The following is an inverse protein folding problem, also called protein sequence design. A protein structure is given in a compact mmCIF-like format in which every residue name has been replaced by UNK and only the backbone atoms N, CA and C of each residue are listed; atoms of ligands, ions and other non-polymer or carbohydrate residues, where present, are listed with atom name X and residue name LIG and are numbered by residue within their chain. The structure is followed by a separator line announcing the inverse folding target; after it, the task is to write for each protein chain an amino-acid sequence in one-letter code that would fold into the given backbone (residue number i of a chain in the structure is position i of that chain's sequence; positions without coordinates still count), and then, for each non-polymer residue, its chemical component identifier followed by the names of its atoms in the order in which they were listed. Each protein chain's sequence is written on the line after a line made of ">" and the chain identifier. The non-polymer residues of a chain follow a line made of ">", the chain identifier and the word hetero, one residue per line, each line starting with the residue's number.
data_IF_407938189427
#
_entry.id   IF_407938189427
#
_cell.length_a   1.000
_cell.length_b   1.000
_cell.length_c   1.000
_cell.angle_alpha   90.00
_cell.angle_beta   90.00
_cell.angle_gamma   90.00
#
_symmetry.space_group_name_H-M   'P 1'
#
loop_
_entity.id
_entity.type
_entity.pdbx_description
1 polymer ?
#
# COMPACT_ATOMS: atom_id res chain seq x y z
N UNK A 1 1.07 -1.68 18.59
CA UNK A 1 1.40 -2.64 19.65
C UNK A 1 2.69 -2.45 20.10
N UNK A 2 3.65 -2.72 19.29
CA UNK A 2 5.14 -2.34 19.18
C UNK A 2 5.59 -1.50 20.12
N UNK A 3 4.78 -0.04 20.16
CA UNK A 3 5.16 1.31 21.45
C UNK A 3 4.80 1.35 22.18
N UNK A 4 3.93 0.24 22.47
CA UNK A 4 2.50 0.34 23.63
C UNK A 4 2.96 0.01 24.67
N UNK A 5 2.23 0.03 26.14
CA UNK A 5 2.93 -0.39 27.16
C UNK A 5 2.18 -1.37 27.62
N UNK A 6 2.50 -2.41 26.60
CA UNK A 6 2.26 -4.20 26.74
C UNK A 6 1.06 -4.28 26.48
N UNK A 7 0.39 -5.27 26.00
CA UNK A 7 -1.09 -5.60 25.59
C UNK A 7 -2.39 -4.81 25.77
N UNK A 8 -2.28 -4.36 27.28
CA UNK A 8 -3.58 -3.85 28.02
C UNK A 8 -3.74 -1.98 27.17
N UNK A 9 -2.22 -1.84 27.49
CA UNK A 9 -2.29 -0.26 26.87
C UNK A 9 -1.93 0.05 25.34
N UNK A 10 -2.07 -1.13 24.60
CA UNK A 10 -2.42 -1.78 23.35
C UNK A 10 -3.94 -1.35 22.92
N UNK A 11 -4.39 -2.29 23.71
CA UNK A 11 -5.41 -1.77 23.69
C UNK A 11 -6.61 -0.87 24.04
N UNK A 12 -6.39 -0.82 25.12
CA UNK A 12 -6.52 0.48 25.52
C UNK A 12 -6.52 2.50 24.82
N UNK A 13 -5.42 2.15 24.32
CA UNK A 13 -5.08 3.52 23.29
C UNK A 13 -5.93 3.35 21.93
N UNK A 14 -5.98 2.20 21.19
CA UNK A 14 -6.89 1.97 20.54
C UNK A 14 -8.37 2.53 20.29
N UNK A 15 -8.66 1.70 21.86
CA UNK A 15 -10.53 1.89 22.19
C UNK A 15 -10.71 3.75 22.16
N UNK A 16 -9.37 4.16 23.33
CA UNK A 16 -10.08 5.26 23.29
C UNK A 16 -9.47 6.99 22.20
N UNK A 17 -8.65 6.35 21.20
CA UNK A 17 -8.89 7.51 20.28
C UNK A 17 -9.77 7.11 19.23
N UNK A 18 -10.18 5.99 19.16
CA UNK A 18 -11.42 5.43 18.20
C UNK A 18 -12.80 6.38 18.98
N UNK A 19 -13.04 6.41 20.16
CA UNK A 19 -14.11 7.48 20.51
C UNK A 19 -13.67 8.69 20.51
N UNK A 20 -11.94 9.32 20.55
CA UNK A 20 -12.04 10.61 20.10
C UNK A 20 -11.78 11.07 18.83
N UNK A 21 -12.15 9.72 17.93
CA UNK A 21 -12.82 10.10 16.47
C UNK A 21 -11.59 9.69 15.50
N UNK A 22 -11.06 9.05 15.77
CA UNK A 22 -10.33 7.91 14.94
C UNK A 22 -10.99 7.38 14.03
N UNK A 23 -10.67 6.68 12.72
CA UNK A 23 -11.75 6.33 11.35
C UNK A 23 -11.50 4.81 12.04
N UNK A 24 -10.53 4.09 12.70
CA UNK A 24 -9.90 3.22 12.80
C UNK A 24 -8.73 2.80 13.31
N UNK A 25 -8.31 1.69 13.80
CA UNK A 25 -7.13 1.16 14.43
C UNK A 25 -6.33 0.05 13.58
N UNK A 26 -5.23 -0.01 13.27
CA UNK A 26 -4.27 -1.36 13.00
C UNK A 26 -3.89 -2.22 13.95
N UNK A 27 -5.06 -2.14 15.25
CA UNK A 27 -4.90 -3.42 16.27
C UNK A 27 -5.98 -4.37 16.22
N UNK A 28 -5.60 -5.72 15.06
CA UNK A 28 -6.61 -6.54 14.99
C UNK A 28 -7.32 -7.04 16.36
N UNK A 29 -6.67 -6.83 17.31
CA UNK A 29 -7.38 -7.66 18.63
C UNK A 29 -8.17 -6.44 19.01
N UNK A 30 -8.38 -5.03 19.35
CA UNK A 30 -9.00 -4.09 19.56
C UNK A 30 -9.87 -3.93 18.46
N UNK A 31 -9.78 -4.18 17.22
CA UNK A 31 -11.13 -4.14 15.98
C UNK A 31 -11.96 -5.63 16.54
N UNK A 32 -11.48 -6.70 16.94
CA UNK A 32 -12.47 -7.64 17.04
C UNK A 32 -13.23 -7.85 18.52
N UNK A 33 -12.55 -7.23 19.43
CA UNK A 33 -12.90 -7.00 20.80
C UNK A 33 -13.94 -5.88 21.19
N UNK A 34 -13.59 -4.74 20.75
CA UNK A 34 -14.47 -3.20 20.31
C UNK A 34 -15.71 -3.20 19.33
N UNK A 35 -15.43 -3.82 18.11
CA UNK A 35 -15.87 -3.60 17.10
C UNK A 35 -15.60 -2.67 16.18
N UNK A 36 -14.10 -2.05 16.46
CA UNK A 36 -13.43 -0.63 16.01
C UNK A 36 -13.01 -1.04 14.29
N UNK A 37 -13.35 -0.60 13.49
CA UNK A 37 -12.85 -0.52 11.93
C UNK A 37 -11.30 -0.97 12.00
N UNK A 38 -10.80 -2.27 11.59
CA UNK A 38 -9.35 -2.38 11.22
C UNK A 38 -9.09 -1.82 9.94
N UNK A 39 -7.78 -1.43 9.34
CA UNK A 39 -7.73 -0.66 8.74
C UNK A 39 -5.77 -1.18 8.87
N UNK A 40 -4.70 -1.14 8.12
CA UNK A 40 -3.68 -1.10 7.88
C UNK A 40 -3.05 -1.79 6.52
N UNK A 41 -1.73 -1.79 6.52
CA UNK A 41 -0.77 -2.73 5.69
C UNK A 41 0.18 -3.97 5.93
N UNK A 42 0.50 -3.65 5.04
CA UNK A 42 2.34 -5.03 5.23
C UNK A 42 3.04 -3.92 6.11
N UNK A 43 4.35 -4.21 6.26
CA UNK A 43 5.61 -3.50 6.85
C UNK A 43 6.73 -3.64 6.20
N UNK A 44 7.87 -3.28 5.86
CA UNK A 44 8.96 -2.82 5.30
C UNK A 44 9.80 -4.32 5.66
N UNK A 45 9.36 -5.30 6.59
CA UNK A 45 10.05 -6.35 6.67
C UNK A 45 9.07 -7.71 6.00
N UNK A 46 7.95 -7.39 5.71
CA UNK A 46 7.10 -8.16 4.79
C UNK A 46 7.84 -8.00 3.36
N UNK A 47 8.09 -6.99 2.77
CA UNK A 47 8.62 -6.66 1.49
C UNK A 47 9.81 -7.13 1.62
N UNK A 48 11.25 -6.83 2.79
CA UNK A 48 12.07 -7.36 2.50
C UNK A 48 12.42 -9.09 2.68
N UNK A 49 11.48 -9.72 2.49
CA UNK A 49 11.06 -11.17 2.48
C UNK A 49 11.51 -11.77 1.38
N UNK A 50 11.07 -10.76 -0.01
CA UNK A 50 11.08 -11.56 -0.73
C UNK A 50 12.68 -10.88 -1.54
N UNK A 51 13.16 -11.71 -2.67
CA UNK A 51 14.56 -11.35 -2.77
C UNK A 51 14.26 -11.55 -4.67
N UNK A 52 13.17 -11.84 -4.99
CA UNK A 52 13.46 -11.78 -6.73
C UNK A 52 11.83 -12.08 -6.95
N UNK A 53 11.46 -12.47 -8.62
CA UNK A 53 10.37 -13.02 -8.82
C UNK A 53 10.02 -14.30 -8.75
N UNK A 54 11.13 -14.99 -8.75
CA UNK A 54 11.29 -16.58 -8.08
C UNK A 54 10.52 -17.11 -6.93
N UNK A 55 10.54 -16.26 -6.08
CA UNK A 55 10.16 -16.37 -4.59
C UNK A 55 8.02 -16.15 -5.26
N UNK A 56 7.80 -16.09 -5.94
CA UNK A 56 6.20 -16.73 -6.25
C UNK A 56 6.48 -17.37 -7.16
N UNK A 57 7.02 -18.77 -6.67
CA UNK A 57 6.80 -20.23 -7.35
C UNK A 57 5.67 -20.68 -6.56
N UNK A 58 5.29 -21.93 -7.34
CA UNK A 58 3.85 -22.20 -7.72
C UNK A 58 3.91 -23.27 -5.79
N UNK A 59 4.76 -23.69 -5.46
CA UNK A 59 4.54 -24.34 -4.31
C UNK A 59 4.18 -22.97 -2.86
N UNK A 60 4.76 -22.01 -3.20
CA UNK A 60 4.01 -21.25 -2.07
C UNK A 60 2.93 -20.44 -1.96
N UNK A 61 1.72 -20.57 -3.25
CA UNK A 61 0.61 -20.23 -3.48
C UNK A 61 -0.45 -21.08 -2.68
N UNK A 62 -0.41 -21.30 -2.02
CA UNK A 62 -1.51 -21.82 -0.55
C UNK A 62 -2.17 -20.22 -0.15
N UNK A 63 -3.06 -19.33 -0.86
CA UNK A 63 -3.55 -18.73 -0.25
C UNK A 63 -3.91 -18.92 1.34
N UNK A 64 -3.87 -18.46 2.25
CA UNK A 64 -4.62 -18.38 3.63
C UNK A 64 -5.88 -18.53 3.90
N UNK A 65 -7.16 -18.24 2.79
CA UNK A 65 -8.38 -18.12 2.23
C UNK A 65 -8.83 -18.52 0.99
N UNK A 66 -9.41 -19.73 0.20
CA UNK A 66 -9.32 -20.10 -0.83
C UNK A 66 -10.61 -19.17 -0.96
N UNK A 67 -11.54 -19.25 -0.13
CA UNK A 67 -13.09 -18.71 -0.47
C UNK A 67 -12.85 -17.00 -0.09
N UNK A 68 -12.20 -16.47 0.47
CA UNK A 68 -12.85 -14.91 0.09
C UNK A 68 -11.43 -14.40 -0.69
N UNK A 69 -10.91 -14.83 -2.03
CA UNK A 69 -10.08 -14.71 -3.24
C UNK A 69 -10.82 -14.69 -4.25
N UNK A 70 -10.86 -13.78 -5.57
CA UNK A 70 -11.30 -14.23 -6.36
C UNK A 70 -10.29 -15.34 -7.44
N UNK A 71 -11.01 -16.30 -7.85
CA UNK A 71 -9.98 -17.63 -8.09
C UNK A 71 -8.95 -16.75 -9.24
N UNK A 72 -9.42 -16.06 -9.93
CA UNK A 72 -8.24 -15.22 -10.92
C UNK A 72 -7.70 -15.06 -10.32
N UNK A 73 -7.07 -14.19 -9.34
CA UNK A 73 -5.64 -13.19 -8.67
C UNK A 73 -4.65 -14.12 -8.24
N UNK A 74 -5.30 -15.56 -7.99
CA UNK A 74 -4.35 -16.82 -7.25
C UNK A 74 -3.77 -17.23 -8.58
N UNK A 75 -3.58 -16.80 -10.28
CA UNK A 75 -3.04 -17.67 -11.15
C UNK A 75 -1.78 -17.17 -11.31
N UNK A 76 -1.23 -18.00 -12.51
CA UNK A 76 0.03 -17.54 -12.88
C UNK A 76 -0.36 -16.25 -14.13
N UNK A 77 -1.74 -16.49 -14.76
CA UNK A 77 -1.87 -15.41 -15.45
C UNK A 77 -1.93 -13.67 -14.90
N UNK A 78 -2.47 -14.16 -13.52
CA UNK A 78 -1.80 -12.87 -12.47
C UNK A 78 -0.72 -12.31 -12.98
N UNK A 79 -0.10 -13.25 -12.47
CA UNK A 79 1.19 -12.78 -12.39
C UNK A 79 1.94 -11.62 -12.93
N UNK A 80 2.36 -12.87 -14.63
CA UNK A 80 2.53 -12.49 -15.34
C UNK A 80 1.77 -11.31 -16.30
N UNK A 81 0.81 -10.80 -15.50
CA UNK A 81 0.02 -9.72 -15.86
C UNK A 81 0.84 -8.61 -15.17
N UNK A 82 1.00 -8.35 -14.21
CA UNK A 82 1.69 -7.90 -13.18
C UNK A 82 3.19 -7.46 -13.93
N UNK A 83 3.71 -8.45 -14.09
CA UNK A 83 5.09 -8.18 -14.84
C UNK A 83 4.81 -7.48 -15.91
N UNK A 84 4.29 -8.24 -17.00
CA UNK A 84 4.10 -7.06 -18.35
C UNK A 84 3.96 -6.11 -18.48
N UNK A 85 2.70 -5.70 -17.33
CA UNK A 85 2.16 -4.32 -16.87
C UNK A 85 3.22 -3.46 -16.31
N UNK A 86 4.62 -4.04 -15.70
CA UNK A 86 5.70 -3.27 -14.92
C UNK A 86 6.65 -2.43 -16.25
N UNK A 87 6.24 -3.53 -17.50
CA UNK A 87 7.17 -3.30 -18.73
C UNK A 87 6.61 -1.53 -19.32
N UNK A 88 5.55 -2.65 -19.57
CA UNK A 88 4.29 -0.91 -20.30
C UNK A 88 4.33 -0.10 -19.00
N UNK A 89 4.51 0.17 -18.27
CA UNK A 89 3.68 1.26 -18.13
C UNK A 89 5.36 1.73 -17.51
N UNK A 90 6.72 1.14 -17.65
CA UNK A 90 7.90 1.90 -17.45
C UNK A 90 8.28 2.80 -18.79
N UNK A 91 7.92 1.84 -19.78
CA UNK A 91 8.03 2.58 -21.21
C UNK A 91 6.80 3.76 -21.25
N UNK A 92 5.52 3.91 -21.42
CA UNK A 92 4.61 5.04 -21.32
C UNK A 92 4.93 5.76 -20.44
N UNK A 93 5.04 5.91 -19.29
CA UNK A 93 5.29 7.39 -17.85
C UNK A 93 7.09 7.68 -18.19
N UNK A 94 7.87 7.03 -18.80
CA UNK A 94 9.26 6.99 -18.66
C UNK A 94 10.43 6.46 -17.70
N UNK A 95 9.80 5.51 -16.68
CA UNK A 95 11.24 5.08 -16.18
C UNK A 95 11.62 3.92 -16.61
N UNK A 96 12.34 3.41 -15.74
CA UNK A 96 13.38 2.50 -16.40
C UNK A 96 13.03 1.02 -15.42
N UNK A 97 12.81 0.18 -15.86
CA UNK A 97 12.40 -1.22 -15.37
C UNK A 97 14.04 -1.78 -14.56
N UNK A 98 14.73 -1.60 -14.90
CA UNK A 98 16.09 -2.04 -14.15
C UNK A 98 16.42 -1.30 -12.77
N UNK A 99 15.47 -0.05 -12.07
CA UNK A 99 15.16 1.14 -11.31
C UNK A 99 14.40 0.23 -10.35
N UNK A 100 13.53 -0.63 -10.52
CA UNK A 100 12.37 -1.40 -10.06
C UNK A 100 12.96 -2.43 -9.48
N UNK A 101 12.88 -3.04 -7.78
CA UNK A 101 13.23 -4.04 -7.33
C UNK A 101 12.20 -5.11 -7.56
N UNK A 102 12.72 -6.37 -7.93
CA UNK A 102 12.28 -7.44 -8.44
C UNK A 102 11.61 -8.48 -7.36
N UNK A 103 12.04 -8.04 -6.22
CA UNK A 103 11.79 -8.68 -4.84
C UNK A 103 10.44 -7.93 -4.38
N UNK A 104 10.16 -6.10 -4.25
CA UNK A 104 9.16 -5.57 -4.15
C UNK A 104 8.15 -5.75 -4.80
N UNK A 105 7.80 -6.05 -5.97
CA UNK A 105 7.24 -6.48 -7.25
C UNK A 105 6.61 -8.22 -6.45
N UNK A 106 7.21 -8.49 -6.70
CA UNK A 106 6.54 -9.98 -6.33
C UNK A 106 6.32 -9.55 -4.38
N UNK A 107 6.80 -8.93 -3.43
CA UNK A 107 5.89 -9.24 -2.51
C UNK A 107 4.45 -8.60 -2.66
N UNK A 108 4.51 -7.24 -3.41
CA UNK A 108 3.02 -6.50 -3.50
C UNK A 108 2.13 -7.80 -4.65
N UNK A 109 2.93 -8.27 -5.52
CA UNK A 109 1.65 -9.72 -6.28
C UNK A 109 1.32 -10.65 -4.87
N UNK A 110 2.32 -10.95 -4.26
CA UNK A 110 1.37 -11.81 -3.13
C UNK A 110 0.66 -11.27 -1.63
N UNK A 111 0.77 -10.13 -1.71
CA UNK A 111 -0.12 -9.08 -0.73
C UNK A 111 -1.37 -8.73 -1.54
N UNK A 112 -1.39 -8.30 -2.84
CA UNK A 112 -2.25 -8.57 -3.96
C UNK A 112 -3.38 -9.96 -3.79
N UNK A 113 -2.89 -10.90 -4.02
CA UNK A 113 -3.09 -12.23 -3.85
C UNK A 113 -3.75 -12.19 -2.72
N UNK A 114 -3.41 -12.04 -1.53
CA UNK A 114 -4.13 -12.61 0.33
C UNK A 114 -5.19 -11.01 -0.03
N UNK A 115 -5.17 -10.05 -0.62
CA UNK A 115 -5.89 -9.04 0.17
C UNK A 115 -6.16 -7.90 -1.45
N UNK A 116 -6.83 -8.89 -2.00
CA UNK A 116 -7.42 -7.89 -4.00
C UNK A 116 -8.16 -6.97 -4.00
N UNK A 117 -9.51 -6.56 -2.82
CA UNK A 117 -10.13 -5.52 -2.69
C UNK A 117 -9.46 -4.82 -1.52
N UNK A 118 -8.47 -5.03 -1.22
CA UNK A 118 -8.11 -3.57 -0.17
C UNK A 118 -6.06 -3.66 -0.05
N UNK A 119 -6.11 -3.83 -1.79
CA UNK A 119 -4.43 -3.97 -1.79
C UNK A 119 -3.99 -2.17 -1.61
N UNK A 120 -3.15 -2.25 -0.81
CA UNK A 120 -2.54 -0.55 -0.50
C UNK A 120 -1.07 -1.00 -0.24
N UNK A 121 -0.42 -0.51 -0.97
CA UNK A 121 0.97 -1.01 -0.78
C UNK A 121 2.01 -0.13 -0.24
N UNK A 122 2.98 -0.51 0.75
CA UNK A 122 3.55 0.42 1.37
C UNK A 122 5.28 0.38 0.18
N UNK A 123 5.12 1.58 -0.19
CA UNK A 123 5.91 2.20 -1.55
C UNK A 123 7.40 2.67 -1.22
N UNK A 124 8.06 2.98 0.30
CA UNK A 124 9.11 3.31 0.22
C UNK A 124 9.85 2.57 0.95
N UNK A 125 9.83 1.26 0.68
CA UNK A 125 10.71 -0.09 1.58
C UNK A 125 12.64 -0.03 0.52
N UNK A 126 12.48 0.57 -0.65
CA UNK A 126 13.53 0.91 -1.50
C UNK A 126 13.19 2.16 -1.99
N UNK A 127 13.65 2.46 -3.10
CA UNK A 127 12.89 3.73 -3.87
C UNK A 127 11.90 4.10 -4.08
N UNK A 128 11.76 5.43 -3.20
CA UNK A 128 9.79 5.50 -3.45
C UNK A 128 9.22 5.65 -5.05
N UNK A 129 9.80 6.06 -5.63
CA UNK A 129 9.45 7.22 -7.05
C UNK A 129 9.78 6.25 -8.04
N UNK A 130 10.88 5.54 -8.10
CA UNK A 130 11.64 4.97 -9.44
C UNK A 130 11.26 3.41 -9.08
N UNK A 131 10.93 2.71 -7.91
CA UNK A 131 10.66 1.34 -7.96
C UNK A 131 9.22 1.06 -6.92
N UNK A 132 9.06 1.55 -5.73
CA UNK A 132 7.76 1.44 -5.38
C UNK A 132 6.19 1.85 -6.23
N UNK A 133 6.22 2.98 -6.61
CA UNK A 133 5.44 3.74 -7.23
C UNK A 133 5.12 2.81 -8.57
N UNK A 134 5.92 2.67 -9.53
CA UNK A 134 6.13 1.80 -10.65
C UNK A 134 5.26 0.26 -10.27
N UNK A 135 6.10 -0.54 -9.34
CA UNK A 135 5.48 -1.69 -8.78
C UNK A 135 4.55 -1.74 -8.25
N UNK A 136 4.03 -0.66 -7.51
CA UNK A 136 2.40 -0.76 -7.29
C UNK A 136 1.12 -0.59 -8.39
N UNK A 137 1.91 0.31 -9.08
CA UNK A 137 0.92 1.04 -10.89
C UNK A 137 0.52 -0.68 -11.07
N UNK A 138 1.89 -1.38 -11.42
CA UNK A 138 1.68 -2.72 -12.50
C UNK A 138 0.93 -3.65 -11.63
N UNK A 139 1.22 -4.10 -10.13
CA UNK A 139 -0.02 -4.67 -9.81
C UNK A 139 -1.75 -4.11 -10.05
N UNK A 140 -1.20 -2.89 -9.42
CA UNK A 140 -2.71 -2.29 -9.43
C UNK A 140 -3.66 -2.55 -11.31
N UNK A 141 -2.86 -2.72 -12.30
CA UNK A 141 -2.99 -2.45 -13.60
C UNK A 141 -3.11 -4.51 -13.92
N UNK A 142 -2.62 -4.86 -12.94
CA UNK A 142 -2.93 -6.50 -13.00
C UNK A 142 -4.32 -6.70 -12.46
N UNK A 143 -4.67 -6.32 -11.60
CA UNK A 143 -5.40 -6.28 -10.81
C UNK A 143 -6.99 -5.90 -11.45
N UNK A 144 -6.75 -4.65 -12.39
CA UNK A 144 -7.89 -4.34 -13.28
C UNK A 144 -7.57 -4.86 -14.23
N UNK A 145 -6.85 -5.75 -15.30
CA UNK A 145 -6.75 -6.40 -16.36
C UNK A 145 -7.66 -7.80 -16.21
N UNK A 146 -7.21 -8.80 -15.09
CA UNK A 146 -7.36 -9.77 -15.08
C UNK A 146 -8.66 -10.09 -14.06
N UNK A 147 -9.35 -9.40 -12.88
CA UNK A 147 -10.59 -9.29 -11.85
C UNK A 147 -11.25 -8.31 -11.97
N UNK A 148 -10.75 -7.07 -12.78
CA UNK A 148 -11.59 -5.98 -12.81
C UNK A 148 -11.84 -4.83 -11.36
N UNK A 149 -10.43 -5.50 -10.25
CA UNK A 149 -10.55 -4.97 -8.93
C UNK A 149 -9.71 -3.79 -9.07
N UNK A 150 -9.87 -2.87 -8.38
CA UNK A 150 -9.81 -1.05 -8.27
C UNK A 150 -8.44 -1.51 -7.36
N UNK A 151 -7.09 -1.11 -7.11
CA UNK A 151 -6.41 -0.69 -5.76
C UNK A 151 -6.60 0.12 -4.81
N UNK A 152 -6.69 0.36 -3.76
CA UNK A 152 -6.73 1.30 -2.71
C UNK A 152 -5.76 2.38 -2.71
N UNK A 153 -4.52 2.39 -3.12
CA UNK A 153 -3.50 2.99 -2.50
C UNK A 153 -2.25 2.88 -2.34
N UNK A 154 -1.22 3.64 -1.92
CA UNK A 154 -0.57 3.71 -1.47
C UNK A 154 -0.07 3.95 -0.07
N UNK A 155 1.03 3.72 0.97
CA UNK A 155 1.73 4.59 2.28
C UNK A 155 2.86 4.53 1.82
N UNK A 156 3.28 6.19 2.36
CA UNK A 156 4.49 6.44 2.51
C UNK A 156 4.97 6.63 4.40
N UNK A 157 5.93 5.80 4.45
CA UNK A 157 6.41 5.88 6.10
C UNK A 157 8.21 6.44 5.80
N UNK A 158 8.45 6.87 5.54
CA UNK A 158 9.53 7.84 5.27
C UNK A 158 10.08 9.25 4.48
N UNK A 159 11.29 9.60 4.69
CA UNK A 159 11.01 10.99 3.55
C UNK A 159 10.47 11.82 3.80
N UNK A 160 10.48 13.16 2.80
CA UNK A 160 9.39 14.39 2.50
C UNK A 160 8.25 13.87 2.33
N UNK A 161 7.51 13.60 3.20
CA UNK A 161 5.96 13.14 2.78
C UNK A 161 5.36 13.99 2.30
N UNK A 162 5.47 15.48 2.29
CA UNK A 162 4.40 16.18 1.37
C UNK A 162 5.23 16.36 -0.46
N UNK A 163 6.42 16.04 -0.32
CA UNK A 163 7.20 16.20 -1.74
C UNK A 163 6.44 14.40 -1.92
N UNK A 164 6.86 13.81 -1.64
CA UNK A 164 6.55 12.01 -1.98
C UNK A 164 5.35 12.26 -2.80
N UNK A 165 4.52 12.77 -1.57
CA UNK A 165 3.33 12.68 -2.04
C UNK A 165 2.28 13.61 -3.43
N UNK A 166 2.87 14.98 -3.73
CA UNK A 166 2.62 15.34 -4.56
C UNK A 166 3.77 14.68 -5.84
N UNK A 167 4.76 14.05 -5.77
CA UNK A 167 5.49 13.50 -6.87
C UNK A 167 4.85 11.83 -7.53
N UNK A 168 3.87 11.34 -6.06
CA UNK A 168 3.12 10.46 -6.52
C UNK A 168 1.80 10.29 -7.12
N UNK A 169 1.20 11.50 -7.00
CA UNK A 169 -0.01 11.92 -7.28
C UNK A 169 -0.12 12.23 -8.84
N UNK A 170 1.51 13.23 -9.42
CA UNK A 170 1.42 13.21 -10.81
C UNK A 170 1.68 11.99 -11.47
N UNK A 171 2.46 10.93 -10.77
CA UNK A 171 2.77 10.03 -11.80
C UNK A 171 1.58 9.30 -11.54
N UNK A 172 0.50 8.74 -11.08
CA UNK A 172 -1.17 8.49 -10.54
C UNK A 172 -1.67 9.09 -12.04
N UNK A 173 -1.82 10.25 -12.41
CA UNK A 173 -2.32 11.52 -12.99
C UNK A 173 -1.91 11.20 -14.55
N UNK A 174 -0.67 11.12 -14.34
CA UNK A 174 -0.01 10.33 -16.06
C UNK A 174 -0.29 9.25 -16.35
N UNK A 175 -0.07 8.15 -15.63
CA UNK A 175 -0.63 7.05 -15.97
C UNK A 175 -2.35 7.01 -16.34
N UNK A 176 -2.65 7.17 -15.11
CA UNK A 176 -4.27 7.59 -15.65
C UNK A 176 -4.65 7.85 -17.02
N UNK A 177 -4.04 8.69 -17.53
CA UNK A 177 -4.08 9.87 -19.13
C UNK A 177 -3.47 8.88 -19.49
N UNK A 178 -2.68 7.78 -20.05
CA UNK A 178 -1.90 6.89 -20.81
C UNK A 178 -2.80 6.21 -20.70
N UNK A 179 -3.30 5.58 -19.65
CA UNK A 179 -4.01 4.00 -19.77
C UNK A 179 -5.78 3.71 -19.72
N UNK A 180 -6.23 5.47 -19.86
CA UNK A 180 -7.53 5.87 -20.29
C UNK A 180 -8.36 4.88 -21.20
N UNK A 181 -7.65 4.77 -22.21
CA UNK A 181 -8.68 3.49 -23.14
C UNK A 181 -9.41 2.22 -22.71
N UNK A 182 -8.24 1.75 -20.94
CA UNK A 182 -8.56 0.91 -20.64
C UNK A 182 -9.17 0.58 -19.91
N UNK A 183 -9.15 2.01 -19.21
CA UNK A 183 -10.67 2.33 -18.48
C UNK A 183 -10.11 2.89 -16.77
N UNK A 184 -8.90 2.91 -16.85
CA UNK A 184 -7.62 2.25 -15.96
C UNK A 184 -7.68 4.14 -15.04
N UNK A 185 -8.29 5.15 -15.43
CA UNK A 185 -8.67 6.23 -15.10
C UNK A 185 -8.77 6.83 -13.22
N UNK A 186 -9.19 5.70 -12.87
CA UNK A 186 -9.60 5.62 -11.28
C UNK A 186 -8.34 5.93 -10.73
N UNK A 187 -6.91 5.39 -10.93
CA UNK A 187 -5.99 5.34 -10.55
C UNK A 187 -4.92 6.27 -10.13
N UNK A 188 -6.00 7.49 -11.08
CA UNK A 188 -5.89 9.19 -10.42
C UNK A 188 -6.03 9.47 -9.07
N UNK A 189 -7.04 8.63 -8.46
CA UNK A 189 -7.60 9.24 -7.01
C UNK A 189 -7.19 7.89 -6.42
N UNK A 190 -5.97 7.24 -6.23
CA UNK A 190 -5.56 6.13 -5.42
C UNK A 190 -5.48 6.95 -4.07
N UNK A 191 -5.89 6.27 -2.98
CA UNK A 191 -5.17 6.86 -1.69
C UNK A 191 -3.82 6.89 -1.31
N UNK A 192 -2.98 8.23 -1.12
CA UNK A 192 -1.86 8.10 -0.64
C UNK A 192 -2.03 8.25 1.14
N UNK A 193 -1.95 7.26 1.95
CA UNK A 193 -1.77 7.46 3.00
C UNK A 193 -0.12 7.82 4.03
N UNK A 194 0.06 8.46 4.68
CA UNK A 194 1.42 8.73 5.36
C UNK A 194 0.87 8.31 6.93
N UNK A 195 2.45 7.79 7.37
CA UNK A 195 2.95 7.35 8.27
C UNK A 195 4.11 8.19 8.58
N UNK A 196 5.07 7.31 9.87
CA UNK A 196 6.03 7.76 9.97
C UNK A 196 6.15 8.95 11.52
N UNK A 197 5.88 8.48 12.60
CA UNK A 197 6.12 9.57 13.82
C UNK A 197 5.65 10.53 13.43
N UNK A 198 4.13 10.40 12.72
CA UNK A 198 2.89 11.73 13.00
C UNK A 198 2.45 12.10 14.27
N UNK A 199 2.94 13.74 14.66
CA UNK A 199 2.40 14.45 15.79
C UNK A 199 2.04 15.05 15.31
N UNK A 200 0.71 16.34 16.29
CA UNK A 200 -0.01 17.52 15.90
C UNK A 200 1.49 18.37 15.30
N UNK A 201 2.77 18.55 15.54
CA UNK A 201 3.65 19.76 15.02
C UNK A 201 3.62 19.00 13.75
N UNK A 202 3.45 18.33 13.48
CA UNK A 202 4.07 17.24 11.97
C UNK A 202 2.59 17.59 11.06
N UNK A 203 1.68 17.40 11.55
CA UNK A 203 0.63 17.82 11.35
C UNK A 203 -0.04 18.98 10.72
N UNK A 204 0.68 19.79 11.64
CA UNK A 204 0.59 21.16 11.18
C UNK A 204 1.71 21.97 10.18
N UNK A 205 2.28 21.52 10.11
CA UNK A 205 3.29 21.62 9.52
C UNK A 205 3.16 21.02 7.91
N UNK A 206 2.41 20.31 7.76
CA UNK A 206 1.84 19.46 6.43
C UNK A 206 1.04 20.40 5.88
N UNK A 207 -0.10 20.59 7.22
CA UNK A 207 -1.24 21.71 6.48
C UNK A 207 -0.70 23.14 6.00
N UNK A 208 0.52 23.46 6.65
CA UNK A 208 1.40 24.76 5.62
C UNK A 208 1.71 24.62 4.25
N UNK A 209 1.59 23.26 4.07
CA UNK A 209 2.92 22.93 2.63
C UNK A 209 1.61 22.29 1.95
N UNK A 210 2.15 22.42 0.04
CA UNK A 210 1.24 21.90 -0.43
C UNK A 210 1.41 19.95 -0.15
N UNK A 211 0.24 19.47 -0.53
CA UNK A 211 0.54 18.03 -0.19
C UNK A 211 -0.77 17.32 -0.62
N UNK A 212 -0.51 15.87 -1.46
CA UNK A 212 -1.57 15.28 -1.73
C UNK A 212 -1.80 14.00 -0.74
N UNK A 213 -1.50 14.04 0.43
CA UNK A 213 -1.85 12.96 1.54
C UNK A 213 -3.19 12.73 1.49
N UNK A 214 -3.80 11.48 1.76
CA UNK A 214 -5.47 11.75 2.08
C UNK A 214 -5.90 11.47 3.18
N UNK A 215 -5.33 10.21 3.71
CA UNK A 215 -4.73 10.11 5.29
C UNK A 215 -3.71 9.39 5.83
N UNK A 216 -3.98 9.75 7.45
CA UNK A 216 -2.49 9.34 8.18
C UNK A 216 -3.00 8.39 9.25
N UNK A 217 -1.68 7.55 8.97
CA UNK A 217 -1.28 6.72 10.44
C UNK A 217 -0.80 7.42 11.65
N UNK A 218 -0.97 7.43 12.77
CA UNK A 218 -0.48 7.98 13.66
C UNK A 218 -0.62 6.78 14.79
N UNK A 219 0.28 6.38 15.08
CA UNK A 219 0.88 5.36 15.89
C UNK A 219 1.49 5.37 17.59
N UNK A 220 3.36 6.08 17.28
CA UNK A 220 3.71 6.18 18.24
C UNK A 220 3.24 7.68 19.47
N UNK A 221 2.76 8.41 18.81
CA UNK A 221 2.69 9.64 19.77
C UNK A 221 1.48 9.41 20.41
N UNK A 222 0.94 8.85 20.33
CA UNK A 222 -0.58 7.94 20.82
C UNK A 222 -0.60 7.18 21.94
N UNK A 223 0.68 6.05 22.01
CA UNK A 223 0.98 5.20 22.61
C UNK A 223 2.02 5.60 23.50
N UNK A 224 2.79 6.62 23.10
CA UNK A 224 4.11 7.04 24.24
C UNK A 224 3.75 8.28 25.29
N UNK A 225 2.93 8.81 24.87
CA UNK A 225 2.73 10.10 25.82
C UNK A 225 1.36 9.27 27.20
#
# INVERSE_FOLDING_TARGET
>A
MRRAQGPDGALTASRYTYVGGFDGTSNVKAGHVFGIPIAGTHAHAFVNSFHSLDDLDEETRKSPDPQSVPAKVNTHEFVQACISAREELCDAIGFQVNCCNDGELAAFIRYAQAFPTTFLALVDTYETILSGVPNYLSVALGLWRVAGIQAVGIRLDSGDLAYLSMRAREVFSTTAEVFANEGFQFIARSRIVASNDINEAVLLSLHDQPHSIDSFGIGTNLKAN
#
